data_IF_538849025744
#
_entry.id   IF_538849025744
#
_cell.length_a   1.000
_cell.length_b   1.000
_cell.length_c   1.000
_cell.angle_alpha   90.00
_cell.angle_beta   90.00
_cell.angle_gamma   90.00
#
_symmetry.space_group_name_H-M   'P 1'
#
loop_
_entity.id
_entity.type
_entity.pdbx_description
1 polymer ?
#
# COMPACT_ATOMS: atom_id res chain seq x y z
N UNK A 1 -14.94 15.39 -9.14
CA UNK A 1 -14.40 15.40 -7.52
C UNK A 1 -14.78 16.52 -6.91
N UNK A 2 -14.42 18.19 -7.09
CA UNK A 2 -15.18 19.43 -6.16
C UNK A 2 -16.93 19.04 -6.20
N UNK A 3 -17.58 18.76 -6.90
CA UNK A 3 -18.72 18.85 -6.87
C UNK A 3 -19.72 16.99 -5.57
N UNK A 4 -18.52 16.32 -6.10
CA UNK A 4 -19.00 14.83 -5.41
C UNK A 4 -18.49 15.06 -4.05
N UNK A 5 -17.18 15.73 -3.69
CA UNK A 5 -17.42 16.46 -2.39
C UNK A 5 -18.42 16.96 -1.25
N UNK A 6 -18.78 17.91 -1.90
CA UNK A 6 -19.50 18.52 -1.74
C UNK A 6 -20.92 18.43 -0.93
N UNK A 7 -21.41 16.96 -1.99
CA UNK A 7 -22.88 16.47 -1.35
C UNK A 7 -22.63 15.53 -0.66
N UNK A 8 -21.36 15.02 -0.83
CA UNK A 8 -21.45 13.28 0.11
C UNK A 8 -20.13 13.25 1.36
N UNK A 9 -19.35 14.59 1.57
CA UNK A 9 -18.88 14.24 2.55
C UNK A 9 -18.53 14.38 3.94
N UNK A 10 -20.30 14.68 4.25
CA UNK A 10 -20.04 15.16 5.75
C UNK A 10 -20.73 13.79 5.99
N UNK A 11 -20.99 12.07 5.17
CA UNK A 11 -21.05 11.08 5.84
C UNK A 11 -19.79 10.38 5.80
N UNK A 12 -18.62 10.39 4.92
CA UNK A 12 -17.39 9.77 5.27
C UNK A 12 -16.41 10.39 5.59
N UNK A 13 -15.66 9.77 5.87
CA UNK A 13 -14.06 10.27 6.71
C UNK A 13 -13.19 9.74 5.10
N UNK A 14 -12.07 10.33 4.62
CA UNK A 14 -10.91 9.53 4.30
C UNK A 14 -9.77 10.38 3.75
N UNK A 15 -8.94 9.89 3.46
CA UNK A 15 -7.66 10.97 2.34
C UNK A 15 -7.62 10.08 0.57
N UNK A 16 -7.94 11.29 -0.12
CA UNK A 16 -8.23 11.19 -1.48
C UNK A 16 -6.55 12.14 -1.77
N UNK A 17 -5.77 11.19 -2.81
CA UNK A 17 -4.54 12.22 -3.33
C UNK A 17 -5.48 11.61 -4.93
N UNK A 18 -4.89 12.92 -5.51
CA UNK A 18 -4.93 13.38 -6.77
C UNK A 18 -3.69 14.19 -7.79
N UNK A 19 -3.47 13.36 -8.37
CA UNK A 19 -2.46 13.98 -9.43
C UNK A 19 -2.41 13.80 -10.68
N UNK A 20 -1.50 14.38 -11.67
CA UNK A 20 -1.67 13.78 -13.07
C UNK A 20 -1.71 12.56 -13.55
N UNK A 21 -1.02 11.97 -12.48
CA UNK A 21 -0.86 10.42 -12.90
C UNK A 21 -2.34 9.56 -12.79
N UNK A 22 -3.05 9.91 -11.83
CA UNK A 22 -4.20 10.00 -11.40
C UNK A 22 -5.20 10.08 -10.10
N UNK A 23 -5.81 9.12 -9.22
CA UNK A 23 -6.52 9.43 -8.30
C UNK A 23 -6.26 7.98 -7.42
N UNK A 24 -5.98 8.02 -5.89
CA UNK A 24 -5.57 6.95 -5.20
C UNK A 24 -6.08 7.69 -3.70
N UNK A 25 -6.92 6.20 -3.10
CA UNK A 25 -7.17 6.99 -1.52
C UNK A 25 -7.65 5.88 -1.03
N UNK A 26 -7.86 5.91 0.37
CA UNK A 26 -9.10 5.32 1.21
C UNK A 26 -9.99 6.51 1.51
N UNK A 27 -11.53 5.73 1.86
CA UNK A 27 -12.31 6.39 2.94
C UNK A 27 -13.08 5.43 3.66
N UNK A 28 -13.65 5.79 4.82
CA UNK A 28 -14.46 5.04 5.26
C UNK A 28 -15.85 5.59 6.27
N UNK A 29 -16.89 4.68 6.20
CA UNK A 29 -18.00 5.33 6.66
C UNK A 29 -18.96 3.94 6.77
N UNK A 30 -20.45 5.10 6.82
CA UNK A 30 -21.64 3.66 6.70
C UNK A 30 -21.51 3.37 5.01
N UNK A 31 -21.96 1.84 5.22
CA UNK A 31 -22.22 1.17 3.70
C UNK A 31 -23.03 1.81 2.57
N UNK A 32 -24.15 2.45 3.10
CA UNK A 32 -24.77 3.70 2.01
C UNK A 32 -24.17 4.78 1.56
N UNK A 33 -23.18 5.12 2.65
CA UNK A 33 -22.83 6.42 2.58
C UNK A 33 -22.00 6.25 1.48
N UNK A 34 -20.90 4.93 1.43
CA UNK A 34 -19.77 4.32 0.65
C UNK A 34 -20.46 4.14 -0.49
N UNK A 35 -21.27 3.14 -0.85
CA UNK A 35 -21.98 3.38 -2.38
C UNK A 35 -22.91 4.66 -2.85
N UNK A 36 -23.19 5.46 -1.96
CA UNK A 36 -23.44 6.68 -3.20
C UNK A 36 -22.27 7.75 -3.49
N UNK A 37 -21.29 7.69 -2.25
CA UNK A 37 -19.84 8.03 -3.11
C UNK A 37 -19.17 7.11 -4.10
N UNK A 38 -19.27 6.39 -4.33
CA UNK A 38 -18.62 5.10 -5.37
C UNK A 38 -19.28 5.52 -6.64
N UNK A 39 -20.88 5.52 -6.60
CA UNK A 39 -21.84 5.58 -7.31
C UNK A 39 -21.39 7.28 -8.23
N UNK A 40 -21.30 8.04 -7.19
CA UNK A 40 -21.05 9.58 -7.54
C UNK A 40 -19.20 9.61 -8.37
N UNK A 41 -18.39 8.79 -7.63
CA UNK A 41 -17.17 9.18 -8.59
C UNK A 41 -17.29 8.27 -9.99
N UNK A 42 -17.91 7.00 -10.27
CA UNK A 42 -18.08 6.06 -11.35
C UNK A 42 -18.97 7.21 -12.37
N UNK A 43 -19.48 7.77 -11.77
CA UNK A 43 -20.75 8.60 -12.82
C UNK A 43 -19.47 9.41 -13.56
N UNK A 44 -18.82 9.67 -12.80
CA UNK A 44 -17.37 10.64 -13.89
C UNK A 44 -16.91 9.81 -14.56
N UNK A 45 -16.34 9.98 -16.04
CA UNK A 45 -15.61 9.72 -17.00
C UNK A 45 -14.38 8.76 -16.95
N UNK A 46 -13.47 9.78 -16.17
CA UNK A 46 -12.07 9.59 -15.78
C UNK A 46 -12.21 8.72 -14.67
N UNK A 47 -12.93 8.27 -13.84
CA UNK A 47 -13.04 7.28 -12.56
C UNK A 47 -14.31 6.19 -12.84
N UNK A 48 -14.76 6.05 -13.76
CA UNK A 48 -15.38 4.89 -14.05
C UNK A 48 -14.97 3.79 -13.98
N UNK A 49 -13.68 3.45 -14.11
CA UNK A 49 -13.24 1.93 -13.97
C UNK A 49 -12.41 2.19 -12.73
N UNK A 50 -12.48 3.07 -11.63
CA UNK A 50 -12.23 3.36 -10.37
C UNK A 50 -12.45 1.48 -9.77
N UNK A 51 -11.16 0.77 -9.42
CA UNK A 51 -11.58 -0.46 -8.54
C UNK A 51 -11.67 -0.14 -7.21
N UNK A 52 -12.69 -0.56 -6.38
CA UNK A 52 -12.95 -0.17 -5.08
C UNK A 52 -12.67 -0.92 -3.90
N UNK A 53 -11.68 -1.80 -3.31
CA UNK A 53 -11.51 -2.63 -1.94
C UNK A 53 -11.94 -2.27 -0.86
N UNK A 54 -12.71 -3.18 -0.23
CA UNK A 54 -13.28 -3.06 1.14
C UNK A 54 -12.89 -3.82 1.80
N UNK A 55 -12.72 -3.36 3.27
CA UNK A 55 -12.46 -3.67 4.92
C UNK A 55 -13.72 -3.15 6.00
N UNK A 56 -14.08 -4.21 6.45
CA UNK A 56 -14.44 -3.51 7.78
C UNK A 56 -13.94 -3.13 8.85
N UNK A 57 -14.63 -2.31 9.56
CA UNK A 57 -13.54 -1.59 11.01
C UNK A 57 -14.83 -1.30 11.77
N UNK A 58 -14.13 -1.61 12.88
CA UNK A 58 -14.73 -1.16 14.17
C UNK A 58 -14.49 0.27 14.43
N UNK A 59 -13.39 0.32 14.71
CA UNK A 59 -13.31 1.99 15.14
C UNK A 59 -13.33 2.84 13.48
N UNK A 60 -14.00 3.94 13.72
CA UNK A 60 -13.92 4.93 12.64
C UNK A 60 -12.63 5.10 11.62
N UNK A 61 -12.40 5.05 10.38
CA UNK A 61 -11.23 5.29 10.51
C UNK A 61 -10.52 6.50 10.19
N UNK A 62 -11.05 7.35 9.70
CA UNK A 62 -11.19 8.83 9.03
C UNK A 62 -11.67 10.02 9.98
N UNK A 63 -11.49 10.93 10.78
CA UNK A 63 -11.91 11.87 11.30
C UNK A 63 -12.86 12.90 10.08
N UNK A 64 -12.07 13.04 9.36
CA UNK A 64 -12.64 14.22 7.98
C UNK A 64 -11.79 13.37 6.53
N UNK A 65 -12.94 13.94 5.77
CA UNK A 65 -12.62 13.37 4.53
C UNK A 65 -11.38 14.54 3.96
N UNK A 66 -10.42 14.30 3.08
CA UNK A 66 -9.28 15.42 2.83
C UNK A 66 -8.73 15.12 1.22
N UNK A 67 -9.07 16.13 0.53
CA UNK A 67 -8.39 15.75 -0.64
C UNK A 67 -7.39 16.29 -0.78
N UNK A 68 -6.27 15.94 -1.09
CA UNK A 68 -4.65 16.26 -1.61
C UNK A 68 -4.31 15.92 -3.25
N UNK A 69 -4.15 17.82 -3.54
CA UNK A 69 -3.71 17.56 -4.92
C UNK A 69 -2.02 17.28 -4.61
N UNK A 70 -1.33 16.77 -5.16
CA UNK A 70 0.20 16.16 -5.28
C UNK A 70 0.58 16.08 -6.64
N UNK A 71 2.01 16.23 -7.06
CA UNK A 71 2.53 15.99 -8.12
C UNK A 71 2.53 14.42 -8.82
N UNK A 72 2.48 13.27 -7.05
CA UNK A 72 2.51 12.07 -7.68
C UNK A 72 1.47 11.44 -6.44
N UNK A 73 0.95 10.58 -6.97
CA UNK A 73 -0.09 9.94 -6.07
C UNK A 73 0.85 8.96 -4.46
N UNK A 74 2.21 8.66 -5.35
CA UNK A 74 3.46 7.96 -4.31
C UNK A 74 4.32 8.74 -5.19
N UNK A 75 5.27 9.56 -4.18
CA UNK A 75 6.62 10.08 -4.47
C UNK A 75 7.85 9.42 -4.69
N UNK A 76 7.86 9.14 -6.38
CA UNK A 76 9.48 8.10 -5.91
C UNK A 76 10.44 8.35 -6.00
N UNK A 77 10.83 9.76 -6.16
CA UNK A 77 12.17 10.33 -5.35
C UNK A 77 13.17 10.39 -6.53
N UNK A 78 12.43 10.21 -7.98
CA UNK A 78 13.47 10.38 -9.19
C UNK A 78 13.38 11.42 -9.65
N UNK A 79 13.75 12.38 -10.78
CA UNK A 79 13.08 13.55 -10.94
C UNK A 79 13.23 13.05 -12.59
N UNK A 80 11.65 13.61 -13.39
CA UNK A 80 11.46 13.16 -14.19
C UNK A 80 11.06 12.31 -14.76
N UNK A 81 10.86 11.26 -13.59
CA UNK A 81 10.57 9.66 -13.20
C UNK A 81 9.15 10.02 -12.73
N UNK A 82 7.78 10.45 -14.08
CA UNK A 82 6.32 10.70 -13.62
C UNK A 82 5.59 9.51 -14.50
N UNK A 83 4.67 9.12 -14.28
CA UNK A 83 3.88 7.67 -14.69
C UNK A 83 4.02 7.07 -14.92
N UNK A 84 4.95 6.00 -14.39
CA UNK A 84 5.69 4.95 -14.93
C UNK A 84 4.30 3.26 -14.98
N UNK A 85 4.52 3.61 -16.61
CA UNK A 85 3.06 2.30 -16.54
C UNK A 85 3.47 1.65 -16.51
N UNK A 86 2.41 0.61 -15.55
CA UNK A 86 2.08 -0.55 -14.90
C UNK A 86 2.19 -1.67 -15.85
N UNK A 87 3.15 -2.67 -15.36
CA UNK A 87 3.61 -3.63 -16.35
C UNK A 87 2.81 -4.50 -16.14
N UNK A 88 1.32 -4.50 -16.53
CA UNK A 88 0.40 -5.87 -16.38
C UNK A 88 1.05 -7.19 -15.88
N UNK A 89 2.18 -7.27 -17.23
CA UNK A 89 2.54 -8.92 -17.19
C UNK A 89 3.22 -9.14 -15.92
N UNK A 90 3.61 -8.29 -15.06
CA UNK A 90 4.61 -8.67 -13.82
C UNK A 90 3.71 -8.71 -12.78
N UNK A 91 2.05 -8.73 -12.43
CA UNK A 91 1.16 -8.87 -11.85
C UNK A 91 1.20 -10.40 -11.80
N UNK A 92 1.05 -11.35 -10.38
CA UNK A 92 0.53 -12.18 -10.42
C UNK A 92 -0.51 -12.36 -8.79
N UNK A 93 -1.19 -13.82 -9.44
CA UNK A 93 -2.61 -13.76 -8.19
C UNK A 93 -2.15 -14.09 -6.90
N UNK A 94 -2.75 -13.73 -5.69
CA UNK A 94 -2.70 -14.23 -4.50
C UNK A 94 -2.05 -15.86 -4.36
N UNK A 95 -2.73 -16.90 -5.03
CA UNK A 95 -2.55 -17.78 -5.12
C UNK A 95 -1.30 -18.35 -5.62
N UNK A 96 -0.94 -17.77 -6.99
CA UNK A 96 0.72 -17.80 -7.57
C UNK A 96 1.72 -16.89 -6.68
N UNK A 97 1.37 -15.98 -5.93
CA UNK A 97 2.17 -15.29 -5.05
C UNK A 97 2.99 -16.12 -4.40
N UNK A 98 1.87 -17.14 -3.83
CA UNK A 98 2.31 -18.15 -2.80
C UNK A 98 3.55 -19.10 -2.88
N UNK A 99 3.13 -19.84 -4.21
CA UNK A 99 3.90 -20.42 -5.51
C UNK A 99 5.28 -20.09 -5.42
N UNK A 100 5.12 -18.70 -6.06
CA UNK A 100 6.00 -18.01 -6.35
C UNK A 100 7.42 -17.84 -5.08
N UNK A 101 6.65 -17.48 -3.71
CA UNK A 101 7.83 -16.72 -3.03
C UNK A 101 8.76 -17.77 -2.22
N UNK A 102 8.19 -19.15 -2.44
CA UNK A 102 8.80 -20.46 -2.01
C UNK A 102 9.67 -20.83 -3.09
N UNK A 103 9.87 -20.39 -4.17
CA UNK A 103 11.45 -20.54 -4.43
C UNK A 103 12.85 -20.01 -4.37
N UNK A 104 13.61 -20.84 -4.44
CA UNK A 104 15.00 -20.53 -4.39
C UNK A 104 15.33 -19.50 -5.34
N UNK A 105 15.21 -19.12 -6.24
CA UNK A 105 14.88 -18.30 -7.73
C UNK A 105 14.32 -16.86 -7.75
N UNK A 106 14.00 -16.49 -6.38
CA UNK A 106 13.16 -15.56 -6.33
C UNK A 106 13.74 -15.05 -4.50
N UNK A 107 13.73 -13.56 -4.61
CA UNK A 107 14.05 -12.75 -3.82
C UNK A 107 12.62 -11.93 -3.19
N UNK A 108 11.90 -12.29 -2.79
CA UNK A 108 11.11 -11.28 -1.76
C UNK A 108 11.17 -10.33 -1.55
N UNK A 109 10.98 -9.17 -1.53
CA UNK A 109 11.52 -7.70 -1.20
C UNK A 109 10.18 -7.19 -1.00
N UNK A 110 9.89 -6.21 0.07
CA UNK A 110 9.03 -5.50 1.06
C UNK A 110 9.23 -4.87 0.64
N UNK A 111 8.03 -3.97 -0.58
CA UNK A 111 8.21 -1.99 -0.76
C UNK A 111 7.49 -1.28 0.30
N UNK A 112 7.51 -1.74 1.37
CA UNK A 112 7.10 -0.58 2.58
C UNK A 112 8.07 0.28 3.03
N UNK A 113 7.72 0.99 4.04
CA UNK A 113 8.40 1.49 4.85
C UNK A 113 8.75 0.17 5.55
N UNK A 114 10.21 0.26 6.41
CA UNK A 114 10.56 -0.07 7.77
C UNK A 114 10.00 -0.54 8.90
N UNK A 115 9.21 0.61 9.29
CA UNK A 115 7.99 0.31 10.43
C UNK A 115 7.21 -0.35 9.95
N UNK A 116 6.42 -0.77 8.50
CA UNK A 116 5.62 -1.96 8.16
C UNK A 116 6.15 -3.06 8.32
N UNK A 117 7.31 -3.07 7.89
CA UNK A 117 7.88 -4.41 7.56
C UNK A 117 8.31 -5.23 8.85
N UNK A 118 8.26 -4.64 10.06
CA UNK A 118 8.61 -4.92 11.62
C UNK A 118 7.37 -5.02 12.18
N UNK A 119 6.23 -4.58 11.81
CA UNK A 119 5.23 -4.88 12.48
C UNK A 119 4.29 -6.12 11.69
N UNK A 120 4.94 -6.67 10.35
CA UNK A 120 4.31 -7.82 9.72
C UNK A 120 4.78 -7.82 8.58
N UNK A 121 5.08 -8.90 7.61
CA UNK A 121 5.71 -9.54 6.72
C UNK A 121 5.16 -10.99 6.60
N UNK A 122 5.52 -11.03 4.79
CA UNK A 122 5.65 -12.36 4.39
C UNK A 122 7.25 -13.38 4.97
N UNK A 123 6.94 -14.22 4.75
CA UNK A 123 7.70 -14.96 5.35
C UNK A 123 9.15 -14.96 4.41
N UNK A 124 10.63 -14.99 4.72
CA UNK A 124 11.26 -14.93 4.01
C UNK A 124 11.64 -13.61 3.06
N UNK A 125 10.64 -12.83 3.72
CA UNK A 125 10.93 -11.11 2.82
C UNK A 125 12.18 -10.41 3.29
N UNK A 126 12.60 -9.73 2.32
CA UNK A 126 13.73 -9.00 2.65
C UNK A 126 13.56 -7.20 2.94
N UNK A 127 13.53 -6.51 4.36
CA UNK A 127 13.36 -5.57 4.53
C UNK A 127 14.66 -4.66 3.97
N UNK A 128 14.62 -3.75 2.88
CA UNK A 128 15.08 -3.19 2.36
C UNK A 128 15.70 -2.09 3.12
N UNK A 129 15.21 -2.17 4.31
CA UNK A 129 15.59 -0.31 5.92
C UNK A 129 15.55 0.61 5.15
N UNK A 130 14.04 0.80 4.55
CA UNK A 130 13.92 2.43 3.76
C UNK A 130 13.31 2.85 4.68
N UNK A 131 13.20 4.08 4.94
CA UNK A 131 12.02 5.14 6.30
C UNK A 131 11.22 5.64 5.31
N UNK A 132 11.69 5.96 3.88
CA UNK A 132 10.77 6.62 3.30
C UNK A 132 10.76 5.88 1.49
N UNK A 133 9.25 5.37 0.86
CA UNK A 133 9.70 4.84 -0.06
C UNK A 133 10.62 5.19 -1.42
N UNK A 134 10.92 6.89 -1.59
CA UNK A 134 11.45 7.59 -2.40
C UNK A 134 12.67 6.54 -2.08
N UNK A 135 13.15 6.54 -1.16
CA UNK A 135 14.62 6.01 -1.22
C UNK A 135 14.88 4.42 -1.70
N UNK A 136 13.81 3.56 -1.87
CA UNK A 136 13.55 2.32 -2.47
C UNK A 136 14.63 2.16 -3.70
N UNK A 137 14.59 3.26 -4.33
CA UNK A 137 14.76 2.45 -5.50
C UNK A 137 16.46 2.72 -5.88
N UNK A 138 17.51 3.55 -4.83
CA UNK A 138 18.57 3.19 -3.90
C UNK A 138 19.20 1.83 -3.69
N UNK A 139 17.92 1.42 -2.87
CA UNK A 139 17.95 -0.25 -2.96
C UNK A 139 18.16 -0.87 -3.76
N UNK A 140 17.10 -0.76 -4.60
CA UNK A 140 17.82 -1.85 -6.03
C UNK A 140 18.65 -2.03 -6.70
N UNK A 141 19.02 -0.21 -7.13
CA UNK A 141 19.96 -0.08 -7.54
C UNK A 141 21.63 -0.72 -7.30
N UNK A 142 21.29 -0.86 -5.90
CA UNK A 142 22.43 -1.35 -5.24
C UNK A 142 22.62 -2.84 -5.29
N UNK A 143 21.68 -3.94 -5.26
CA UNK A 143 21.00 -4.97 -5.40
C UNK A 143 21.34 -5.10 -7.05
N UNK A 144 20.63 -4.57 -8.05
CA UNK A 144 20.21 -4.41 -9.64
C UNK A 144 21.33 -5.93 -10.10
N UNK A 145 22.38 -5.50 -10.10
CA UNK A 145 23.50 -6.22 -10.35
C UNK A 145 23.95 -7.78 -9.97
N UNK A 146 23.70 -7.92 -8.97
CA UNK A 146 23.85 -9.38 -8.30
C UNK A 146 22.66 -10.05 -8.56
N UNK A 147 21.52 -9.33 -8.70
CA UNK A 147 20.27 -10.20 -9.34
C UNK A 147 19.99 -10.73 -10.22
N UNK A 148 20.62 -9.33 -11.14
CA UNK A 148 20.77 -9.62 -12.73
C UNK A 148 21.76 -11.27 -12.76
N UNK A 149 23.25 -10.69 -12.53
CA UNK A 149 23.72 -11.74 -12.71
C UNK A 149 23.50 -13.36 -12.08
N UNK A 150 23.09 -13.25 -11.04
CA UNK A 150 22.21 -14.73 -10.28
C UNK A 150 20.79 -15.24 -11.26
N UNK A 151 20.60 -14.48 -12.07
CA UNK A 151 19.34 -15.33 -12.84
C UNK A 151 18.04 -14.95 -11.91
N UNK A 152 18.16 -14.13 -10.43
CA UNK A 152 17.25 -14.17 -9.72
C UNK A 152 15.68 -13.32 -10.24
N UNK A 153 14.42 -13.81 -9.98
CA UNK A 153 13.38 -13.18 -10.05
C UNK A 153 13.13 -11.99 -9.09
N UNK A 154 12.29 -10.70 -9.20
CA UNK A 154 12.26 -9.88 -7.81
C UNK A 154 10.70 -9.71 -7.90
N UNK A 155 10.38 -10.50 -6.95
CA UNK A 155 8.90 -10.21 -6.11
C UNK A 155 8.68 -9.51 -5.00
N UNK A 156 8.28 -8.39 -5.61
CA UNK A 156 7.76 -7.76 -4.78
C UNK A 156 6.14 -7.19 -4.27
N UNK A 157 5.65 -6.75 -3.19
CA UNK A 157 4.63 -6.08 -2.60
C UNK A 157 5.00 -5.26 -1.40
N UNK A 158 3.05 -4.52 -1.35
CA UNK A 158 3.52 -3.82 -0.79
C UNK A 158 1.52 -3.72 -0.28
N UNK A 159 0.86 -3.13 0.78
CA UNK A 159 -0.39 -2.80 1.22
C UNK A 159 -1.22 -3.11 0.20
N UNK A 160 -1.48 -2.34 -0.58
CA UNK A 160 -2.55 -2.18 -1.77
C UNK A 160 -2.14 -2.26 -2.99
N UNK A 161 -1.02 -2.11 -3.67
CA UNK A 161 -0.35 -2.75 -5.01
C UNK A 161 0.31 -1.45 -5.24
N UNK A 162 -0.16 0.01 -5.27
CA UNK A 162 -0.02 1.18 -5.70
C UNK A 162 1.62 1.29 -5.79
N UNK A 163 2.36 1.26 -5.04
CA UNK A 163 4.30 1.06 -4.80
C UNK A 163 4.61 0.15 -5.71
N UNK A 164 3.83 -0.77 -5.86
CA UNK A 164 4.55 -1.75 -6.96
C UNK A 164 4.49 -1.37 -8.37
N UNK A 165 3.48 -0.92 -8.57
CA UNK A 165 2.81 -0.66 -9.81
C UNK A 165 3.57 0.52 -10.30
N UNK A 166 3.79 1.29 -9.28
CA UNK A 166 4.92 2.19 -9.82
C UNK A 166 6.33 2.01 -10.18
N UNK A 167 6.45 0.87 -9.72
CA UNK A 167 8.23 0.28 -9.48
C UNK A 167 8.40 -0.69 -10.79
N UNK A 168 7.25 -1.35 -11.02
CA UNK A 168 7.75 -2.69 -12.07
C UNK A 168 8.31 -2.33 -13.11
N UNK A 169 7.40 -1.15 -14.00
CA UNK A 169 7.90 -0.80 -15.01
C UNK A 169 9.68 -0.23 -14.95
N UNK A 170 10.36 0.75 -14.02
CA UNK A 170 11.48 0.60 -13.87
C UNK A 170 12.02 0.37 -13.34
N UNK A 171 12.03 -1.07 -12.82
CA UNK A 171 12.58 -2.35 -12.84
C UNK A 171 13.09 -3.15 -13.51
N UNK A 172 11.93 -3.40 -14.71
CA UNK A 172 11.63 -4.25 -15.78
C UNK A 172 12.92 -3.49 -17.07
N UNK A 173 12.91 -2.12 -17.15
CA UNK A 173 13.55 -1.48 -18.17
C UNK A 173 14.91 -1.39 -17.52
N UNK A 174 15.45 -1.89 -16.37
CA UNK A 174 17.19 -2.20 -16.11
C UNK A 174 17.29 -3.66 -16.30
N UNK A 175 16.17 -4.49 -16.71
CA UNK A 175 16.46 -5.53 -16.98
C UNK A 175 16.53 -7.06 -15.67
N UNK A 176 15.61 -6.28 -14.89
CA UNK A 176 15.25 -6.88 -13.92
C UNK A 176 14.34 -8.13 -14.09
N UNK A 177 13.97 -9.09 -13.97
CA UNK A 177 12.76 -9.92 -13.85
C UNK A 177 11.91 -9.57 -12.96
N UNK A 178 10.60 -8.70 -12.84
CA UNK A 178 9.94 -8.63 -11.68
C UNK A 178 8.68 -9.03 -11.61
N UNK A 179 8.30 -9.65 -10.42
CA UNK A 179 6.80 -9.85 -10.33
C UNK A 179 6.25 -9.30 -9.10
N UNK A 180 4.85 -8.74 -9.05
CA UNK A 180 4.13 -8.11 -8.44
C UNK A 180 3.20 -8.76 -7.85
N UNK A 181 2.62 -8.80 -6.67
CA UNK A 181 1.94 -9.28 -5.78
C UNK A 181 0.50 -8.42 -6.23
N UNK A 182 -0.68 -9.19 -6.93
CA UNK A 182 -1.51 -8.26 -7.31
C UNK A 182 -3.04 -7.66 -6.62
N UNK A 183 -3.01 -6.30 -6.17
CA UNK A 183 -3.93 -6.21 -5.62
C UNK A 183 -3.19 -5.47 -3.86
N UNK A 184 -1.82 -6.47 -4.06
CA UNK A 184 -1.32 -6.27 -2.49
C UNK A 184 -1.91 -7.05 -1.39
N UNK A 185 -1.08 -7.09 -0.15
CA UNK A 185 -1.49 -7.77 1.25
C UNK A 185 -2.86 -8.07 1.09
N UNK A 186 -3.63 -6.59 1.18
CA UNK A 186 -5.06 -6.77 1.34
C UNK A 186 -5.93 -7.63 0.44
N UNK A 187 -5.47 -7.57 -0.53
CA UNK A 187 -5.69 -8.96 -1.56
C UNK A 187 -5.33 -9.96 -1.52
N UNK A 188 -4.09 -10.75 -1.09
CA UNK A 188 -4.12 -11.71 -0.66
C UNK A 188 -4.52 -12.11 0.43
N UNK A 189 -5.17 -11.72 1.69
CA UNK A 189 -5.65 -11.44 2.92
C UNK A 189 -7.39 -11.60 2.63
N UNK A 190 -7.99 -11.19 1.52
CA UNK A 190 -9.02 -11.67 1.04
C UNK A 190 -8.71 -13.03 0.93
N UNK A 191 -7.81 -13.20 -0.31
CA UNK A 191 -7.92 -14.47 -1.20
C UNK A 191 -7.61 -15.65 -0.94
N UNK A 192 -6.85 -15.60 0.36
CA UNK A 192 -6.21 -16.89 1.20
C UNK A 192 -6.91 -16.91 2.45
N UNK A 193 -7.44 -17.50 2.85
CA UNK A 193 -8.04 -17.81 4.50
C UNK A 193 -7.18 -18.26 5.68
N UNK A 194 -6.63 -19.04 4.71
CA UNK A 194 -4.78 -19.28 5.98
C UNK A 194 -3.80 -18.04 5.69
N UNK A 195 -3.90 -16.86 5.08
CA UNK A 195 -2.74 -16.46 5.00
C UNK A 195 -1.79 -16.68 6.11
N UNK A 196 -2.34 -16.59 7.37
CA UNK A 196 -0.97 -16.89 8.21
C UNK A 196 0.21 -17.96 8.50
N UNK A 197 -0.70 -18.54 7.13
CA UNK A 197 0.91 -19.57 6.83
C UNK A 197 1.89 -19.16 6.19
N UNK A 198 1.62 -18.09 5.74
CA UNK A 198 2.78 -17.62 4.95
C UNK A 198 3.17 -15.88 5.45
N UNK A 199 2.37 -15.80 6.48
CA UNK A 199 2.52 -14.23 6.61
C UNK A 199 3.04 -14.03 8.15
N UNK A 200 4.07 -13.21 8.55
CA UNK A 200 4.34 -12.71 10.12
C UNK A 200 3.53 -11.76 10.17
N UNK A 201 2.96 -11.53 11.58
CA UNK A 201 2.60 -10.44 12.70
C UNK A 201 1.39 -9.95 11.94
N UNK A 202 1.53 -8.43 11.73
CA UNK A 202 0.14 -7.41 11.17
C UNK A 202 0.40 -6.70 10.07
N UNK A 203 -0.73 -6.66 9.47
CA UNK A 203 -0.48 -5.28 8.77
C UNK A 203 -0.84 -4.28 8.93
N UNK A 204 -0.21 -2.73 8.75
CA UNK A 204 -0.05 -1.59 8.83
C UNK A 204 -0.84 -1.06 7.65
N UNK A 205 -1.88 -0.47 8.45
CA UNK A 205 -2.86 0.47 7.71
C UNK A 205 -2.87 2.19 7.70
N UNK A 206 -3.15 2.62 6.70
CA UNK A 206 -2.55 4.17 6.86
C UNK A 206 -4.01 5.08 7.24
N UNK A 207 -4.55 4.60 8.77
CA UNK A 207 -5.61 4.69 8.97
C UNK A 207 -5.78 4.57 10.83
N UNK A 208 -6.55 5.19 11.16
CA UNK A 208 -7.06 5.19 12.58
C UNK A 208 -7.33 3.53 13.60
N UNK A 209 -7.02 2.96 12.27
CA UNK A 209 -7.39 1.43 13.05
C UNK A 209 -5.36 0.60 13.13
N UNK A 210 -4.66 1.51 12.66
CA UNK A 210 -2.80 0.85 12.82
C UNK A 210 -2.65 -0.26 11.94
N UNK A 211 -3.61 -1.10 12.15
CA UNK A 211 -2.66 -2.30 11.84
C UNK A 211 -4.32 -3.54 11.69
N UNK A 212 -4.13 -4.42 10.92
CA UNK A 212 -5.30 -5.24 10.57
C UNK A 212 -4.27 -7.00 10.57
N UNK A 213 -5.31 -8.08 11.11
CA UNK A 213 -4.81 -9.03 11.02
C UNK A 213 -4.67 -9.74 9.69
N UNK A 214 -4.76 -10.94 9.70
CA UNK A 214 -4.72 -11.74 8.50
C UNK A 214 -6.17 -12.08 8.04
N UNK A 215 -7.05 -11.98 8.85
CA UNK A 215 -8.44 -12.09 8.56
C UNK A 215 -9.11 -10.79 7.94
N UNK A 216 -7.90 -9.24 7.95
CA UNK A 216 -8.86 -8.15 7.57
C UNK A 216 -9.37 -7.73 9.07
N UNK A 217 -9.61 -8.13 10.12
CA UNK A 217 -10.00 -7.92 10.98
C UNK A 217 -8.74 -6.84 11.60
N UNK A 218 -9.55 -5.54 12.48
CA UNK A 218 -8.78 -4.49 13.13
C UNK A 218 -8.08 -5.27 14.28
N UNK A 219 -7.24 -5.19 14.48
CA UNK A 219 -6.20 -5.16 16.07
C UNK A 219 -5.89 -4.24 17.65
N UNK A 220 -5.15 -4.78 18.51
CA UNK A 220 -5.35 -3.87 19.56
C UNK A 220 -3.83 -2.94 19.23
N UNK A 221 -3.17 -3.42 18.37
CA UNK A 221 -2.29 -2.42 17.76
C UNK A 221 -2.32 -1.13 17.71
N UNK A 222 -1.46 0.22 18.86
CA UNK A 222 -1.06 1.56 18.90
C UNK A 222 -0.03 1.85 18.20
N UNK A 223 -0.53 3.40 17.71
CA UNK A 223 0.39 4.21 16.95
C UNK A 223 1.57 4.21 17.80
N UNK A 224 1.69 4.14 19.09
CA UNK A 224 2.84 3.67 20.19
C UNK A 224 3.78 2.43 19.69
N UNK A 225 2.91 1.22 20.08
CA UNK A 225 3.76 0.43 19.53
C UNK A 225 4.69 0.24 18.37
N UNK A 226 3.78 0.90 17.07
CA UNK A 226 4.41 0.96 15.91
C UNK A 226 5.90 1.85 15.64
N UNK A 227 5.74 3.01 16.23
CA UNK A 227 6.56 4.42 16.26
C UNK A 227 7.21 4.24 17.67
N UNK A 228 6.89 4.17 18.67
CA UNK A 228 7.41 4.45 19.87
C UNK A 228 8.71 4.29 20.42
N UNK A 229 9.26 3.38 19.84
CA UNK A 229 10.24 2.81 19.81
C UNK A 229 11.79 2.68 18.84
N UNK A 230 11.26 3.57 18.05
CA UNK A 230 12.06 4.56 17.12
C UNK A 230 12.45 5.86 17.24
N UNK A 231 13.32 6.33 17.53
CA UNK A 231 13.49 7.93 17.44
C UNK A 231 13.35 8.65 16.32
N UNK A 232 13.47 7.74 14.94
CA UNK A 232 13.31 8.48 14.02
C UNK A 232 11.87 8.23 13.38
N UNK A 233 10.96 7.89 14.12
CA UNK A 233 9.57 7.91 14.11
C UNK A 233 8.87 8.48 14.55
N UNK A 234 9.25 9.23 15.51
CA UNK A 234 8.82 10.36 16.91
C UNK A 234 7.30 11.44 15.89
N UNK A 235 8.09 11.48 14.70
CA UNK A 235 7.08 12.88 14.62
C UNK A 235 5.82 11.72 13.92
N UNK A 236 5.53 10.82 13.38
CA UNK A 236 4.93 9.96 12.78
C UNK A 236 3.80 9.68 13.86
N UNK A 237 4.28 9.09 15.22
CA UNK A 237 3.46 8.88 16.18
C UNK A 237 2.86 10.85 16.86
N UNK A 238 3.80 11.59 17.02
CA UNK A 238 3.20 13.02 17.12
C UNK A 238 2.31 13.10 16.44
N UNK A 239 2.26 12.81 14.92
CA UNK A 239 0.94 13.11 14.12
C UNK A 239 0.01 12.33 13.93
N UNK A 240 0.30 11.31 14.37
CA UNK A 240 -0.65 10.32 15.03
C UNK A 240 -1.86 10.73 16.10
N UNK A 241 -0.88 11.39 17.17
CA UNK A 241 -2.02 11.51 18.19
C UNK A 241 -2.39 12.99 17.82
N UNK A 242 -1.60 13.75 17.09
CA UNK A 242 -2.61 14.96 16.89
C UNK A 242 -3.77 14.71 16.00
N UNK A 243 -4.03 13.59 15.21
CA UNK A 243 -4.86 13.43 14.38
C UNK A 243 -6.34 13.06 15.23
N UNK A 244 -5.84 11.86 16.19
CA UNK A 244 -6.84 10.71 16.97
C UNK A 244 -6.12 11.81 18.45
N UNK A 245 -6.76 12.69 19.44
CA UNK A 245 -6.20 13.10 20.02
C UNK A 245 -6.99 12.46 21.35
N UNK A 246 -8.25 11.48 21.15
CA UNK A 246 -9.04 10.79 21.96
C UNK A 246 -9.01 9.24 21.94
N UNK A 247 -7.81 9.03 21.12
CA UNK A 247 -8.01 7.53 21.05
C UNK A 247 -8.27 7.17 19.95
#
# INVERSE_FOLDING_TARGET
>A
MRDVNVALAHAVGGNILLAPEGVSGAIGGPPTALAAFEAALRAEPPFADLHFKRSFCDTRPFTLLKVHEKPELVAFGLDGVTGLADRRDTHVSPREWRDLIRRDDVVVVDNRNHFEFELGHFDGAIDPGVRHFRDFPAYVEAHADAWRREGKTVAMYCTGGIRCEKLSGWMTDRGLTVRQLDGGILNYFEQMPDADADWRGECFVFDKRIAIDTRRRETATTAEQVYGDDPAEAWRLARAKRLDPKG
#
